data_IF_406092068858
#
_entry.id   IF_406092068858
#
_cell.length_a   1.000
_cell.length_b   1.000
_cell.length_c   1.000
_cell.angle_alpha   90.00
_cell.angle_beta   90.00
_cell.angle_gamma   90.00
#
_symmetry.space_group_name_H-M   'P 1'
#
loop_
_entity.id
_entity.type
_entity.pdbx_description
1 polymer ?
#
# COMPACT_ATOMS: atom_id res chain seq x y z
N UNK A 1 52.13 -16.58 -60.59
CA UNK A 1 51.80 -16.30 -59.03
C UNK A 1 51.19 -14.75 -58.88
N UNK A 2 50.56 -14.95 -58.62
CA UNK A 2 49.56 -13.72 -58.16
C UNK A 2 50.45 -12.25 -57.08
N UNK A 3 51.07 -11.27 -57.49
CA UNK A 3 51.56 -10.15 -56.64
C UNK A 3 51.01 -9.69 -55.57
N UNK A 4 50.94 -10.32 -54.27
CA UNK A 4 50.00 -9.08 -53.28
C UNK A 4 50.44 -7.98 -53.08
N UNK A 5 49.90 -7.28 -53.32
CA UNK A 5 50.53 -5.67 -53.29
C UNK A 5 50.18 -5.40 -51.63
N UNK A 6 51.17 -5.01 -51.03
CA UNK A 6 51.50 -4.33 -49.92
C UNK A 6 50.90 -2.99 -49.59
N UNK A 7 49.98 -3.20 -48.75
CA UNK A 7 48.90 -2.63 -48.30
C UNK A 7 50.04 -1.37 -47.48
N UNK A 8 49.59 0.07 -47.52
CA UNK A 8 50.69 0.83 -46.31
C UNK A 8 50.43 0.45 -45.30
N UNK A 9 51.22 0.29 -44.15
CA UNK A 9 50.96 0.31 -42.58
C UNK A 9 50.86 1.46 -42.32
N UNK A 10 49.93 1.65 -40.99
CA UNK A 10 49.03 2.66 -40.43
C UNK A 10 50.69 3.58 -39.39
N UNK A 11 50.04 4.79 -39.87
CA UNK A 11 50.85 5.61 -38.89
C UNK A 11 51.02 5.72 -37.81
N UNK A 12 52.18 5.56 -36.88
CA UNK A 12 51.68 5.44 -35.13
C UNK A 12 50.82 6.61 -34.52
N UNK A 13 50.55 7.88 -35.09
CA UNK A 13 49.58 8.90 -34.65
C UNK A 13 48.56 8.71 -35.15
N UNK A 14 48.40 7.80 -36.34
CA UNK A 14 47.02 7.37 -36.84
C UNK A 14 46.23 6.04 -35.65
N UNK A 15 47.24 5.28 -35.50
CA UNK A 15 46.60 4.24 -33.91
C UNK A 15 46.14 4.54 -32.96
N UNK A 16 47.54 5.62 -32.69
CA UNK A 16 47.02 6.56 -31.39
C UNK A 16 45.66 7.27 -31.29
N UNK A 17 44.86 8.34 -32.44
CA UNK A 17 43.97 8.64 -32.66
C UNK A 17 43.01 7.71 -32.72
N UNK A 18 43.07 6.46 -33.00
CA UNK A 18 41.81 5.75 -33.02
C UNK A 18 41.50 4.68 -32.38
N UNK A 19 42.77 4.64 -31.18
CA UNK A 19 42.59 3.88 -29.73
C UNK A 19 41.91 5.23 -29.39
N UNK A 20 42.34 6.71 -28.94
CA UNK A 20 41.61 7.04 -28.18
C UNK A 20 40.43 7.49 -28.55
N UNK A 21 39.93 7.87 -29.50
CA UNK A 21 38.18 7.94 -30.21
C UNK A 21 37.77 6.08 -29.68
N UNK A 22 38.20 4.97 -29.88
CA UNK A 22 37.50 4.15 -29.51
C UNK A 22 37.40 3.89 -28.12
N UNK A 23 38.24 4.26 -26.84
CA UNK A 23 37.86 4.29 -25.51
C UNK A 23 36.89 5.55 -25.28
N UNK A 24 36.88 6.56 -26.04
CA UNK A 24 36.27 7.48 -25.68
C UNK A 24 34.52 7.07 -26.18
N UNK A 25 34.62 6.26 -27.45
CA UNK A 25 33.23 5.56 -27.36
C UNK A 25 32.98 4.43 -26.92
N UNK A 26 33.81 3.64 -26.24
CA UNK A 26 33.46 2.82 -24.85
C UNK A 26 32.79 3.32 -23.19
N UNK A 27 33.72 4.41 -23.19
CA UNK A 27 33.31 4.83 -22.43
C UNK A 27 31.87 5.78 -22.09
N UNK A 28 31.58 6.04 -23.23
CA UNK A 28 29.62 6.03 -23.58
C UNK A 28 28.96 5.27 -23.48
N UNK A 29 29.41 4.47 -24.26
CA UNK A 29 28.72 2.80 -24.15
C UNK A 29 28.54 2.24 -22.60
N UNK A 30 29.45 2.12 -22.01
CA UNK A 30 29.91 1.64 -20.77
C UNK A 30 28.93 2.60 -19.52
N UNK A 31 29.20 3.68 -19.66
CA UNK A 31 28.22 5.26 -19.17
C UNK A 31 26.84 5.06 -18.94
N UNK A 32 26.19 4.70 -20.29
CA UNK A 32 25.02 4.35 -20.87
C UNK A 32 24.33 2.93 -20.65
N UNK A 33 24.88 1.46 -20.57
CA UNK A 33 24.48 0.77 -20.01
C UNK A 33 24.45 0.51 -18.41
N UNK A 34 25.81 1.59 -17.60
CA UNK A 34 24.85 0.86 -16.28
C UNK A 34 24.12 1.83 -15.83
N UNK A 35 23.69 3.12 -16.65
CA UNK A 35 22.31 3.85 -16.35
C UNK A 35 21.02 3.47 -16.84
N UNK A 36 20.97 2.41 -17.69
CA UNK A 36 19.85 1.35 -18.16
C UNK A 36 19.88 0.42 -17.05
N UNK A 37 20.72 -0.23 -16.85
CA UNK A 37 21.01 -0.95 -16.52
C UNK A 37 20.23 -1.14 -14.72
N UNK A 38 20.70 0.22 -14.04
CA UNK A 38 19.99 0.91 -13.13
C UNK A 38 18.55 0.92 -13.04
N UNK A 39 17.91 1.75 -14.36
CA UNK A 39 17.29 1.80 -14.32
C UNK A 39 15.86 0.74 -14.17
N UNK A 40 16.63 -0.40 -15.32
CA UNK A 40 15.63 -1.91 -14.85
C UNK A 40 15.32 -2.28 -13.63
N UNK A 41 16.50 -2.05 -12.43
CA UNK A 41 16.37 -2.82 -11.52
C UNK A 41 15.34 -1.73 -10.53
N UNK A 42 15.30 -0.33 -10.59
CA UNK A 42 14.40 0.23 -10.13
C UNK A 42 13.04 0.12 -10.56
N UNK A 43 13.10 0.16 -11.49
CA UNK A 43 11.63 -0.25 -12.43
C UNK A 43 11.09 -1.68 -11.57
N UNK A 44 11.98 -2.86 -11.93
CA UNK A 44 11.52 -4.07 -11.59
C UNK A 44 11.58 -4.06 -9.71
N UNK A 45 12.22 -3.44 -8.71
CA UNK A 45 11.40 -3.40 -7.55
C UNK A 45 10.30 -2.39 -7.65
N UNK A 46 10.26 -1.52 -8.07
CA UNK A 46 8.54 -0.58 -7.84
C UNK A 46 7.48 -1.27 -8.69
N UNK A 47 7.90 -2.31 -9.89
CA UNK A 47 6.53 -3.18 -9.99
C UNK A 47 6.53 -4.40 -9.23
N UNK A 48 7.40 -4.77 -8.48
CA UNK A 48 6.78 -5.40 -7.38
C UNK A 48 5.96 -5.32 -6.14
N UNK A 49 6.96 -3.69 -5.68
CA UNK A 49 6.27 -2.85 -4.53
C UNK A 49 4.75 -2.94 -5.50
N UNK A 50 4.36 -2.20 -6.29
CA UNK A 50 3.02 -2.34 -6.63
C UNK A 50 1.82 -3.58 -6.92
N UNK A 51 2.46 -4.49 -7.20
CA UNK A 51 1.63 -5.81 -7.27
C UNK A 51 1.48 -6.04 -6.00
N UNK A 52 2.49 -6.05 -4.83
CA UNK A 52 1.85 -6.26 -3.75
C UNK A 52 1.13 -5.22 -2.93
N UNK A 53 1.34 -3.75 -2.89
CA UNK A 53 -0.13 -2.83 -3.19
C UNK A 53 -1.09 -3.33 -3.47
N UNK A 54 -1.42 -3.66 -5.03
CA UNK A 54 -2.72 -4.48 -5.17
C UNK A 54 -3.08 -5.43 -4.85
N UNK A 55 -2.25 -6.29 -4.14
CA UNK A 55 -2.76 -7.98 -3.75
C UNK A 55 -3.09 -7.20 -2.60
N UNK A 56 -3.01 -6.59 -1.91
CA UNK A 56 -3.42 -5.99 -0.41
C UNK A 56 -4.32 -5.35 -0.39
N UNK A 57 -4.56 -4.42 -1.55
CA UNK A 57 -5.77 -3.71 -1.50
C UNK A 57 -6.84 -4.73 -2.27
N UNK A 58 -6.78 -5.21 -3.06
CA UNK A 58 -7.75 -6.76 -3.47
C UNK A 58 -8.04 -7.22 -2.19
N UNK A 59 -7.97 -7.74 -1.21
CA UNK A 59 -7.97 -8.31 0.21
C UNK A 59 -8.82 -7.50 0.43
N UNK A 60 -8.55 -6.44 0.99
CA UNK A 60 -9.30 -5.03 1.68
C UNK A 60 -10.54 -5.09 1.05
N UNK A 61 -10.24 -4.73 -0.18
CA UNK A 61 -11.33 -4.54 -1.44
C UNK A 61 -12.67 -5.34 -1.26
N UNK A 62 -12.35 -6.53 -0.98
CA UNK A 62 -13.02 -7.27 -1.23
C UNK A 62 -13.63 -8.10 0.34
N UNK A 63 -12.55 -8.04 0.97
CA UNK A 63 -13.66 -7.77 2.25
C UNK A 63 -14.52 -6.71 2.59
N UNK A 64 -14.15 -5.58 2.03
CA UNK A 64 -15.32 -4.27 2.17
C UNK A 64 -16.95 -4.40 1.64
N UNK A 65 -16.15 -5.18 0.43
CA UNK A 65 -17.77 -5.30 -0.47
C UNK A 65 -18.28 -6.47 -0.31
N UNK A 66 -17.64 -7.54 0.87
CA UNK A 66 -18.78 -8.94 1.13
C UNK A 66 -18.82 -8.75 2.72
N UNK A 67 -18.66 -7.80 3.37
CA UNK A 67 -19.28 -7.53 4.33
C UNK A 67 -19.07 -6.18 4.91
N UNK A 68 -20.32 -5.97 6.24
CA UNK A 68 -20.80 -4.58 6.52
C UNK A 68 -19.45 -4.35 7.53
N UNK A 69 -19.64 -2.59 7.95
CA UNK A 69 -18.53 -2.05 8.80
C UNK A 69 -19.31 -2.35 10.13
N UNK A 70 -18.66 -3.01 11.20
CA UNK A 70 -18.42 -3.10 12.35
C UNK A 70 -18.72 -1.69 13.66
N UNK A 71 -19.79 -1.15 13.13
CA UNK A 71 -19.86 0.33 14.39
C UNK A 71 -19.70 -0.37 15.99
N UNK A 72 -20.09 -1.19 15.82
CA UNK A 72 -20.18 -1.34 17.18
C UNK A 72 -18.93 -2.16 18.42
N UNK A 73 -17.98 -2.37 17.09
CA UNK A 73 -16.73 -1.97 17.97
C UNK A 73 -16.10 -1.06 18.19
N UNK A 74 -16.48 0.04 17.43
CA UNK A 74 -16.22 1.65 17.69
C UNK A 74 -17.10 2.11 18.60
N UNK A 75 -18.01 1.52 19.00
CA UNK A 75 -19.08 2.30 20.34
C UNK A 75 -18.67 1.50 21.61
N UNK A 76 -18.17 0.41 21.38
CA UNK A 76 -17.80 -0.28 22.69
C UNK A 76 -16.43 0.09 23.40
N UNK A 77 -15.07 0.47 22.51
CA UNK A 77 -14.32 1.13 22.73
C UNK A 77 -14.95 3.09 23.35
N UNK A 78 -15.57 3.08 24.40
CA UNK A 78 -16.06 4.47 24.85
C UNK A 78 -14.63 5.33 25.24
N UNK A 79 -13.83 5.34 24.65
CA UNK A 79 -12.21 5.91 24.43
C UNK A 79 -11.64 5.92 23.58
N UNK A 80 -12.22 6.64 22.74
CA UNK A 80 -11.78 7.52 20.95
C UNK A 80 -10.05 7.60 21.15
N UNK A 81 -9.50 7.89 22.47
CA UNK A 81 -8.31 8.10 22.69
C UNK A 81 -7.06 7.25 22.53
N UNK A 82 -8.02 5.94 23.25
CA UNK A 82 -6.88 4.93 22.72
C UNK A 82 -6.60 4.24 21.31
N UNK A 83 -7.53 4.28 20.57
CA UNK A 83 -7.19 3.76 19.22
C UNK A 83 -6.43 5.32 18.35
N UNK A 84 -6.98 6.21 18.83
CA UNK A 84 -5.85 7.29 18.16
C UNK A 84 -4.65 7.74 18.76
N UNK A 85 -4.33 6.90 19.79
CA UNK A 85 -2.64 6.80 20.41
C UNK A 85 -1.64 5.56 19.80
N UNK A 86 -2.87 4.88 19.03
CA UNK A 86 -1.42 3.38 18.87
C UNK A 86 -1.38 3.95 17.37
N UNK A 87 -1.70 5.29 16.30
CA UNK A 87 -1.19 5.06 15.14
C UNK A 87 -1.09 6.96 14.98
N UNK A 88 0.07 7.30 15.32
CA UNK A 88 0.52 8.67 15.15
C UNK A 88 -0.03 10.21 15.51
N UNK A 89 0.60 10.91 16.48
CA UNK A 89 -0.12 12.45 16.59
C UNK A 89 -0.19 12.99 15.68
N UNK A 90 0.05 12.51 14.15
CA UNK A 90 -0.93 13.80 13.38
C UNK A 90 -1.93 13.25 12.75
N UNK A 91 -2.99 11.93 13.43
CA UNK A 91 -3.76 12.07 12.78
C UNK A 91 -5.05 12.98 13.69
N UNK A 92 -4.93 13.61 14.93
CA UNK A 92 -5.21 14.70 15.74
C UNK A 92 -5.22 15.78 15.03
N UNK A 93 -5.22 16.34 13.71
CA UNK A 93 -5.15 17.76 12.88
C UNK A 93 -6.06 17.32 12.19
N UNK A 94 -6.42 16.18 11.91
CA UNK A 94 -7.77 16.30 10.80
C UNK A 94 -9.19 16.36 10.98
N UNK A 95 -9.40 16.12 12.46
CA UNK A 95 -10.93 16.04 12.96
C UNK A 95 -11.49 17.23 13.13
N UNK A 96 -10.19 18.48 12.71
CA UNK A 96 -10.54 19.95 12.60
C UNK A 96 -11.29 20.56 11.91
N UNK A 97 -11.65 19.80 10.38
CA UNK A 97 -12.41 19.78 9.43
C UNK A 97 -13.90 19.47 9.22
N UNK A 98 -14.60 19.32 10.62
CA UNK A 98 -15.87 19.15 10.58
C UNK A 98 -16.58 18.11 9.99
N UNK A 99 -15.74 17.16 9.32
CA UNK A 99 -16.44 16.07 8.74
C UNK A 99 -16.98 14.60 9.19
N UNK A 100 -17.99 14.54 8.85
CA UNK A 100 -18.98 13.45 10.08
C UNK A 100 -17.94 12.18 9.83
N UNK A 101 -16.67 12.11 10.07
CA UNK A 101 -16.31 10.89 9.39
C UNK A 101 -15.48 10.12 10.41
N UNK A 102 -15.43 8.97 10.76
CA UNK A 102 -14.23 7.87 11.74
C UNK A 102 -13.21 8.06 11.16
N UNK A 103 -12.70 8.79 12.00
CA UNK A 103 -10.66 8.25 11.34
C UNK A 103 -10.44 7.60 12.39
N UNK A 104 -9.40 6.25 11.65
CA UNK A 104 -9.18 4.99 12.26
C UNK A 104 -8.07 4.46 11.65
N UNK A 105 -7.11 3.61 12.77
CA UNK A 105 -5.88 2.64 12.11
C UNK A 105 -6.37 1.48 11.90
N UNK A 106 -7.64 0.94 12.64
CA UNK A 106 -8.16 -0.01 12.88
C UNK A 106 -9.46 0.07 11.86
N UNK A 107 -10.00 -0.84 10.80
CA UNK A 107 -11.01 -1.88 10.16
C UNK A 107 -11.22 -2.40 10.92
N UNK A 108 -12.34 -2.45 11.17
CA UNK A 108 -13.55 -3.74 12.09
C UNK A 108 -14.64 -3.67 10.86
N UNK A 109 -14.96 -5.18 10.43
CA UNK A 109 -16.34 -5.63 9.65
C UNK A 109 -16.28 -6.47 10.10
N UNK A 110 -18.17 -6.83 9.63
CA UNK A 110 -19.19 -7.89 10.14
C UNK A 110 -19.28 -8.50 9.47
N UNK A 111 -19.72 -9.94 9.07
CA UNK A 111 -19.82 -10.80 7.95
C UNK A 111 -21.82 -9.95 8.08
N UNK A 112 -22.45 -10.41 7.02
CA UNK A 112 -23.99 -10.85 6.82
C UNK A 112 -24.52 -10.98 7.68
N UNK A 113 -24.20 -12.43 7.93
CA UNK A 113 -24.91 -13.53 9.23
C UNK A 113 -24.41 -12.96 10.51
N UNK A 114 -23.44 -12.19 10.90
CA UNK A 114 -23.16 -11.94 12.18
C UNK A 114 -22.38 -12.94 13.15
N UNK A 115 -22.16 -13.65 12.16
CA UNK A 115 -21.20 -14.59 13.23
C UNK A 115 -19.22 -14.57 12.67
N UNK A 116 -19.01 -13.91 12.10
CA UNK A 116 -17.93 -13.65 11.54
C UNK A 116 -17.06 -12.35 11.71
N UNK A 117 -16.43 -11.90 11.96
CA UNK A 117 -15.40 -10.37 12.35
C UNK A 117 -13.74 -10.38 11.66
N UNK A 118 -13.99 -9.25 10.97
CA UNK A 118 -12.74 -9.08 10.51
C UNK A 118 -11.73 -8.16 10.38
N UNK A 119 -10.69 -7.95 11.18
CA UNK A 119 -10.22 -6.76 11.82
C UNK A 119 -8.91 -6.88 11.07
N UNK A 120 -9.08 -5.09 10.29
CA UNK A 120 -7.48 -5.29 9.83
C UNK A 120 -6.83 -3.70 10.74
N UNK A 121 -5.37 -3.94 10.84
CA UNK A 121 -4.88 -3.44 12.04
C UNK A 121 -3.31 -3.68 11.58
N UNK A 122 -3.44 -1.98 11.48
CA UNK A 122 -1.59 -1.62 11.33
C UNK A 122 -0.80 -1.51 12.52
N UNK A 123 -0.07 -1.64 13.01
CA UNK A 123 0.74 -1.55 14.22
C UNK A 123 2.12 -2.20 13.62
N UNK A 124 2.89 -1.08 14.27
CA UNK A 124 4.63 -1.11 14.01
C UNK A 124 5.00 -1.65 12.63
N UNK A 125 4.76 -1.28 11.78
CA UNK A 125 4.83 -0.95 10.79
C UNK A 125 4.78 -2.61 9.79
N UNK A 126 3.59 -3.37 10.30
CA UNK A 126 3.06 -4.57 10.60
C UNK A 126 1.40 -4.43 9.98
N UNK A 127 1.32 -4.92 8.91
CA UNK A 127 -0.41 -4.83 8.62
C UNK A 127 -1.09 -6.31 8.63
N UNK A 128 -1.75 -6.73 9.26
CA UNK A 128 -2.60 -7.81 9.72
C UNK A 128 -4.09 -7.54 9.44
N UNK A 129 -4.11 -8.90 9.29
CA UNK A 129 -5.78 -9.50 9.08
C UNK A 129 -6.55 -10.14 10.30
N UNK A 130 -7.18 -10.03 10.60
CA UNK A 130 -7.25 -11.29 11.90
C UNK A 130 -8.84 -11.42 11.53
N UNK A 131 -9.73 -13.17 11.74
CA UNK A 131 -10.91 -13.32 11.64
C UNK A 131 -10.97 -13.69 12.75
N UNK A 132 -12.23 -13.34 13.39
CA UNK A 132 -13.13 -14.27 14.95
C UNK A 132 -14.42 -14.70 13.99
N UNK A 133 -14.76 -15.89 15.00
CA UNK A 133 -15.70 -16.73 15.02
C UNK A 133 -16.63 -16.79 15.81
N UNK A 134 -17.54 -15.75 16.10
CA UNK A 134 -18.65 -15.39 18.13
C UNK A 134 -19.24 -17.38 18.11
N UNK A 135 -19.41 -18.27 17.13
CA UNK A 135 -19.65 -19.53 17.62
C UNK A 135 -18.85 -20.42 18.14
N UNK A 136 -17.23 -20.06 17.79
CA UNK A 136 -16.44 -21.11 17.93
C UNK A 136 -15.06 -20.79 18.92
N UNK A 137 -15.00 -20.18 19.27
CA UNK A 137 -13.74 -19.40 20.02
C UNK A 137 -13.78 -19.21 21.57
N UNK A 138 -13.56 -19.96 22.60
CA UNK A 138 -13.48 -20.34 23.81
C UNK A 138 -12.14 -19.67 23.88
N UNK A 139 -11.21 -19.23 23.05
CA UNK A 139 -9.81 -18.41 23.54
C UNK A 139 -9.69 -17.30 21.91
N UNK A 140 -9.59 -16.75 21.59
CA UNK A 140 -9.96 -15.92 20.51
C UNK A 140 -9.01 -16.31 19.52
N UNK A 141 -9.09 -15.62 18.60
CA UNK A 141 -8.54 -15.66 16.87
C UNK A 141 -8.71 -16.59 15.98
N UNK A 142 -9.44 -17.07 15.25
CA UNK A 142 -8.96 -17.96 14.42
C UNK A 142 -8.14 -18.18 13.70
N UNK A 143 -7.69 -17.03 12.91
CA UNK A 143 -6.72 -17.16 11.61
C UNK A 143 -6.14 -15.52 11.49
N UNK A 144 -4.68 -15.39 11.35
CA UNK A 144 -4.12 -13.60 11.98
C UNK A 144 -3.23 -13.94 10.56
N UNK A 145 -3.95 -13.38 9.33
CA UNK A 145 -2.52 -12.83 8.29
C UNK A 145 -1.79 -11.52 8.18
N UNK A 146 -0.46 -11.82 7.94
CA UNK A 146 0.23 -10.44 7.74
C UNK A 146 0.25 -10.18 5.87
N UNK A 147 -0.77 -9.55 5.63
CA UNK A 147 -0.65 -9.25 4.13
C UNK A 147 0.32 -8.12 3.36
N UNK A 148 1.35 -8.29 3.79
CA UNK A 148 2.59 -7.54 2.85
C UNK A 148 4.12 -8.71 3.27
N UNK A 149 4.90 -8.21 2.33
CA UNK A 149 6.12 -8.97 2.36
C UNK A 149 7.04 -8.40 3.62
N UNK A 150 8.05 -9.72 3.42
CA UNK A 150 9.25 -9.01 4.40
C UNK A 150 9.76 -8.45 3.89
N UNK A 151 9.80 -8.32 2.64
CA UNK A 151 10.80 -6.68 2.04
C UNK A 151 9.72 -5.47 1.86
N UNK A 152 8.76 -5.21 2.44
CA UNK A 152 8.05 -4.37 2.37
C UNK A 152 7.45 -3.98 3.28
N UNK A 153 7.58 -2.43 4.21
CA UNK A 153 7.30 -2.20 5.07
C UNK A 153 5.83 -1.01 5.49
N UNK A 154 5.10 -1.06 5.43
CA UNK A 154 4.05 -0.54 5.85
C UNK A 154 3.87 0.87 6.47
N UNK A 155 4.60 1.81 5.68
CA UNK A 155 4.66 3.44 6.41
C UNK A 155 3.62 3.88 7.03
N UNK A 156 2.45 3.99 6.48
CA UNK A 156 1.19 4.76 7.41
C UNK A 156 0.40 4.13 6.45
N UNK A 157 -0.41 4.17 7.14
CA UNK A 157 -1.86 3.33 7.04
C UNK A 157 -3.20 4.42 7.67
N UNK A 158 -4.35 4.83 7.42
CA UNK A 158 -5.42 5.16 7.69
C UNK A 158 -7.00 4.93 6.71
N UNK A 159 -7.84 4.26 8.07
CA UNK A 159 -9.16 4.68 7.52
C UNK A 159 -9.95 5.95 7.76
N UNK A 160 -10.55 6.02 6.84
CA UNK A 160 -11.83 7.31 7.27
C UNK A 160 -13.12 6.85 6.62
N UNK A 161 -14.06 6.40 7.41
CA UNK A 161 -15.19 5.85 7.60
C UNK A 161 -16.56 6.76 7.09
N UNK A 162 -17.04 6.89 6.52
CA UNK A 162 -18.12 7.97 6.41
C UNK A 162 -19.31 7.45 6.03
N UNK A 163 -20.64 7.45 6.94
CA UNK A 163 -20.48 8.44 8.43
C UNK A 163 -20.02 7.49 9.06
N UNK A 164 -19.56 8.38 10.19
CA UNK A 164 -18.98 7.60 11.87
C UNK A 164 -19.69 7.62 12.35
N UNK A 165 -20.83 7.32 12.74
CA UNK A 165 -22.00 6.50 13.14
C UNK A 165 -22.82 5.47 12.33
N UNK A 166 -23.11 4.60 12.68
CA UNK A 166 -23.88 3.39 11.77
C UNK A 166 -25.35 4.04 11.16
N UNK A 167 -25.39 4.16 9.68
CA UNK A 167 -26.61 4.63 9.63
C UNK A 167 -27.85 3.49 9.26
N UNK A 168 -27.44 2.16 10.13
CA UNK A 168 -28.65 1.23 9.93
C UNK A 168 -29.04 1.28 10.65
N UNK A 169 -29.01 2.42 12.11
CA UNK A 169 -29.21 2.35 13.08
C UNK A 169 -30.65 3.08 13.42
N UNK A 170 -31.93 2.30 14.37
CA UNK A 170 -33.06 3.26 14.34
C UNK A 170 -33.04 4.46 14.63
N UNK A 171 -32.07 4.56 15.49
CA UNK A 171 -32.00 6.12 16.24
C UNK A 171 -31.01 7.06 15.10
N UNK A 172 -30.30 6.79 14.48
CA UNK A 172 -29.70 7.55 13.46
C UNK A 172 -30.43 7.64 12.31
N UNK A 173 -31.97 6.91 12.44
CA UNK A 173 -32.88 7.07 10.70
C UNK A 173 -33.44 8.16 10.92
N UNK A 174 -33.49 9.55 11.91
CA UNK A 174 -34.08 10.92 11.86
C UNK A 174 -32.80 11.91 11.39
N UNK A 175 -31.89 11.16 11.48
CA UNK A 175 -30.12 12.88 10.65
C UNK A 175 -30.40 12.10 8.91
N UNK A 176 -30.69 13.20 8.60
CA UNK A 176 -30.40 13.13 7.10
C UNK A 176 -28.91 12.91 6.38
N UNK A 177 -27.84 13.29 7.11
CA UNK A 177 -26.70 13.71 7.14
C UNK A 177 -25.78 12.23 7.30
N UNK A 178 -26.94 11.25 8.01
CA UNK A 178 -26.72 9.77 8.18
C UNK A 178 -27.00 8.59 6.89
N UNK A 179 -28.13 9.23 6.59
CA UNK A 179 -29.37 8.17 5.41
C UNK A 179 -28.17 8.53 4.14
N UNK A 180 -26.69 7.78 4.60
CA UNK A 180 -26.16 7.54 2.83
C UNK A 180 -25.20 5.89 3.24
N UNK A 181 -25.20 5.21 1.80
CA UNK A 181 -24.14 4.12 1.89
C UNK A 181 -22.63 4.16 2.46
N UNK A 182 -22.12 3.16 3.85
CA UNK A 182 -20.97 3.57 3.68
C UNK A 182 -19.74 3.38 3.19
N UNK A 183 -19.09 4.81 3.30
CA UNK A 183 -17.47 4.75 2.01
C UNK A 183 -16.51 4.57 3.38
N UNK A 184 -15.71 3.78 3.17
CA UNK A 184 -14.15 3.79 3.65
C UNK A 184 -13.33 4.15 2.68
N UNK A 185 -12.64 5.49 2.74
CA UNK A 185 -11.32 5.89 2.58
C UNK A 185 -10.27 5.08 3.21
N UNK A 186 -9.24 4.80 2.11
CA UNK A 186 -8.06 3.96 2.31
C UNK A 186 -6.85 4.83 1.95
N UNK A 187 -5.83 5.22 2.89
CA UNK A 187 -4.56 5.73 2.70
C UNK A 187 -3.56 4.73 2.85
N UNK A 188 -2.80 4.43 2.32
CA UNK A 188 -1.62 3.18 2.71
C UNK A 188 -0.55 3.85 1.87
N UNK A 189 0.86 3.90 2.54
CA UNK A 189 2.14 4.64 1.96
C UNK A 189 3.04 3.15 2.29
N UNK A 190 3.22 2.20 1.65
CA UNK A 190 3.97 1.33 1.11
C UNK A 190 5.70 1.27 0.58
N UNK A 191 6.41 1.18 1.31
CA UNK A 191 7.87 1.49 1.04
C UNK A 191 8.73 -0.15 0.90
N UNK A 192 9.27 -0.59 0.20
CA UNK A 192 10.58 -1.10 -0.41
C UNK A 192 12.19 -0.92 -0.19
N UNK A 193 13.08 -1.62 0.06
CA UNK A 193 14.50 -1.37 -0.05
C UNK A 193 14.69 -1.30 -1.44
N UNK A 194 15.38 -0.23 -2.00
CA UNK A 194 15.46 0.08 -3.25
C UNK A 194 17.01 -0.33 -3.53
N UNK A 195 17.20 -1.20 -4.78
CA UNK A 195 18.78 -0.85 -5.29
C UNK A 195 19.51 -0.50 -5.90
N UNK A 196 19.19 1.14 -6.02
CA UNK A 196 19.66 2.01 -6.76
C UNK A 196 19.50 3.13 -5.63
N UNK A 197 18.20 3.53 -5.43
CA UNK A 197 17.77 4.67 -4.31
C UNK A 197 17.60 4.31 -2.96
N UNK A 198 17.73 4.66 -2.27
CA UNK A 198 18.09 4.14 -0.53
C UNK A 198 16.22 3.23 -0.34
N UNK A 199 15.15 3.71 -0.76
CA UNK A 199 13.81 2.82 -0.68
C UNK A 199 13.21 3.55 -1.89
N UNK A 200 12.24 2.67 -2.52
CA UNK A 200 10.94 3.12 -3.27
C UNK A 200 10.19 3.12 -2.19
N UNK A 201 9.56 4.54 -2.58
CA UNK A 201 7.94 4.57 -2.04
C UNK A 201 6.60 4.74 -2.59
N UNK A 202 5.78 3.91 -2.50
CA UNK A 202 4.62 4.19 -2.81
C UNK A 202 3.13 4.78 -1.91
N UNK A 203 2.60 5.57 -2.54
CA UNK A 203 1.71 5.91 -1.86
C UNK A 203 -0.07 5.31 -2.56
N UNK A 204 -0.87 5.47 -1.93
CA UNK A 204 -2.17 5.12 -2.64
C UNK A 204 -3.28 5.65 -1.85
N UNK A 205 -4.13 6.23 -2.43
CA UNK A 205 -5.59 6.59 -1.79
C UNK A 205 -6.62 5.77 -2.28
N UNK A 206 -7.71 5.07 -1.61
CA UNK A 206 -8.89 5.19 -2.44
C UNK A 206 -9.95 5.17 -1.76
N UNK A 207 -11.16 5.12 -1.98
CA UNK A 207 -12.42 4.79 -1.39
C UNK A 207 -13.60 3.85 -1.93
N UNK A 208 -13.55 3.37 -1.10
CA UNK A 208 -14.57 1.71 -1.05
C UNK A 208 -15.64 2.46 -1.08
N UNK A 209 -17.09 2.17 -1.26
CA UNK A 209 -18.28 1.99 -0.75
C UNK A 209 -18.56 0.85 -0.72
N UNK A 210 -19.27 0.47 0.86
CA UNK A 210 -20.04 -0.93 0.63
C UNK A 210 -21.24 -0.71 0.83
N UNK A 211 -22.30 -1.43 0.26
CA UNK A 211 -23.47 -1.37 0.18
C UNK A 211 -24.06 -2.85 0.65
N UNK A 212 -24.86 -2.57 1.58
CA UNK A 212 -26.05 -3.85 2.17
C UNK A 212 -27.01 -3.70 2.00
N UNK A 213 -27.67 -4.69 1.11
CA UNK A 213 -29.17 -4.95 1.10
C UNK A 213 -29.98 -5.73 2.43
N UNK A 214 -30.53 -5.36 2.83
CA UNK A 214 -31.44 -5.80 3.86
C UNK A 214 -32.65 -6.96 3.26
#
# INVERSE_FOLDING_TARGET
MKQLKSKPAFTLIEMTISITVFTIFIGFSMATYISFHRAQQEAAATRSLLMELDSVMNIMTSSLLENKIDYDYYALEGDHDALRAQGNELLADLSLLGSDALQTSVLALRSSDGNEQIIFKWFDGVLTMQKFDEEGAQDGYMESDVLHSLHTNVDYMNFEIFPGKDPYDLENSKEDNLQYQPIVQLNLTLSSPGRVRDRVVLDLQTSITSRFYR
#
